data_IF_657897331363
#
_entry.id   IF_657897331363
#
_cell.length_a   1.000
_cell.length_b   1.000
_cell.length_c   1.000
_cell.angle_alpha   90.00
_cell.angle_beta   90.00
_cell.angle_gamma   90.00
#
_symmetry.space_group_name_H-M   'P 1'
#
loop_
_entity.id
_entity.type
_entity.pdbx_description
1 polymer ?
#
# COMPACT_ATOMS: atom_id res chain seq x y z
N UNK A 1 -7.34 14.40 11.26
CA UNK A 1 -8.44 14.46 9.88
C UNK A 1 -8.00 14.82 8.85
N UNK A 2 -6.34 15.27 8.26
CA UNK A 2 -6.44 15.41 7.35
C UNK A 2 -5.71 14.06 6.68
N UNK A 3 -5.80 12.88 6.77
CA UNK A 3 -4.91 11.62 6.30
C UNK A 3 -6.02 10.88 5.87
N UNK A 4 -6.73 11.07 6.73
CA UNK A 4 -8.24 10.04 6.04
C UNK A 4 -9.06 10.23 4.87
N UNK A 5 -8.99 12.02 4.41
CA UNK A 5 -9.93 12.36 3.52
C UNK A 5 -8.95 12.06 2.18
N UNK A 6 -7.34 12.35 2.37
CA UNK A 6 -6.27 11.51 1.57
C UNK A 6 -6.51 10.23 0.61
N UNK A 7 -6.67 9.56 1.47
CA UNK A 7 -6.82 8.12 1.36
C UNK A 7 -7.86 7.63 0.54
N UNK A 8 -8.64 8.20 0.95
CA UNK A 8 -10.07 8.40 0.05
C UNK A 8 -10.58 8.87 -1.11
N UNK A 9 -9.40 9.80 -1.59
CA UNK A 9 -9.59 10.20 -2.89
C UNK A 9 -8.78 9.61 -3.78
N UNK A 10 -7.45 9.00 -3.25
CA UNK A 10 -7.04 8.39 -4.14
C UNK A 10 -6.95 6.44 -4.65
N UNK A 11 -8.16 6.20 -3.59
CA UNK A 11 -8.63 5.01 -3.79
C UNK A 11 -9.97 4.59 -4.35
N UNK A 12 -10.62 5.95 -3.93
CA UNK A 12 -12.70 5.68 -4.33
C UNK A 12 -12.71 5.41 -6.00
N UNK A 13 -11.96 5.70 -6.98
CA UNK A 13 -12.10 5.58 -8.35
C UNK A 13 -11.97 4.19 -8.32
N UNK A 14 -12.70 3.34 -9.28
CA UNK A 14 -12.44 1.98 -9.80
C UNK A 14 -11.38 2.37 -10.57
N UNK A 15 -10.76 2.77 -11.42
CA UNK A 15 -9.57 2.47 -12.51
C UNK A 15 -8.65 2.80 -11.44
N UNK A 16 -8.13 3.57 -10.24
CA UNK A 16 -7.14 3.92 -9.41
C UNK A 16 -7.21 2.32 -8.62
N UNK A 17 -8.24 1.94 -8.47
CA UNK A 17 -8.03 0.32 -7.32
C UNK A 17 -7.41 -0.74 -8.70
N UNK A 18 -8.14 -0.31 -9.95
CA UNK A 18 -7.76 -1.48 -10.87
C UNK A 18 -6.55 -1.53 -10.98
N UNK A 19 -5.74 -0.25 -10.96
CA UNK A 19 -4.41 0.03 -11.41
C UNK A 19 -3.20 -1.04 -10.06
N UNK A 20 -3.97 -1.23 -8.68
CA UNK A 20 -3.40 -1.15 -7.65
C UNK A 20 -3.34 -2.81 -7.34
N UNK A 21 -4.37 -3.82 -8.11
CA UNK A 21 -4.64 -5.39 -7.86
C UNK A 21 -3.63 -6.24 -7.81
N UNK A 22 -2.54 -5.58 -8.74
CA UNK A 22 -1.68 -6.35 -8.61
C UNK A 22 -0.48 -6.36 -7.44
N UNK A 23 -0.64 -5.54 -6.64
CA UNK A 23 0.51 -5.33 -5.64
C UNK A 23 -0.12 -6.39 -4.19
N UNK A 24 -0.33 -7.53 -4.94
CA UNK A 24 -0.54 -8.63 -3.53
C UNK A 24 0.26 -8.74 -2.74
N UNK A 25 1.17 -8.38 -2.62
CA UNK A 25 2.73 -8.42 -1.67
C UNK A 25 2.27 -7.57 -0.38
N UNK A 26 1.57 -6.26 -0.23
CA UNK A 26 1.19 -5.54 0.82
C UNK A 26 0.22 -6.25 1.78
N UNK A 27 -0.48 -7.41 1.33
CA UNK A 27 -1.47 -7.97 1.92
C UNK A 27 -0.33 -9.06 3.39
N UNK A 28 0.91 -9.43 2.48
CA UNK A 28 2.12 -10.24 3.61
C UNK A 28 2.12 -9.10 4.92
N UNK A 29 2.84 -7.90 4.23
CA UNK A 29 3.67 -7.06 5.20
C UNK A 29 2.11 -6.37 6.51
N UNK A 30 1.35 -6.36 6.05
CA UNK A 30 -0.14 -6.01 7.18
C UNK A 30 -0.08 -6.88 8.17
N UNK A 31 -0.57 -8.19 7.63
CA UNK A 31 -1.11 -9.27 8.41
C UNK A 31 -0.61 -10.76 7.66
N UNK A 32 -0.37 -11.89 8.09
CA UNK A 32 0.27 -13.01 7.33
C UNK A 32 -1.73 -13.81 6.85
N UNK A 33 -1.38 -13.79 6.27
CA UNK A 33 -2.80 -14.52 5.58
C UNK A 33 -2.34 -15.91 5.34
N UNK A 34 -3.62 -16.91 6.32
CA UNK A 34 -3.46 -17.87 5.91
C UNK A 34 -4.36 -18.83 4.76
N UNK A 35 -3.15 -18.99 3.68
CA UNK A 35 -3.69 -19.34 2.61
C UNK A 35 -3.59 -21.01 2.39
N UNK A 36 -4.69 -21.92 2.70
CA UNK A 36 -4.72 -23.33 1.71
C UNK A 36 -3.48 -23.12 0.80
N UNK A 37 -2.45 -23.80 0.63
CA UNK A 37 -1.08 -23.62 -0.29
C UNK A 37 -1.43 -24.48 -1.34
N UNK A 38 -3.00 -25.18 -1.50
CA UNK A 38 -2.99 -25.95 -2.87
C UNK A 38 -4.33 -25.12 -3.48
N UNK A 39 -4.62 -24.26 -2.77
CA UNK A 39 -6.04 -23.89 -3.37
C UNK A 39 -5.45 -22.12 -3.62
N UNK A 40 -4.82 -21.50 -2.63
CA UNK A 40 -4.18 -20.28 -3.22
C UNK A 40 -5.55 -19.34 -3.02
N UNK A 41 -6.38 -19.79 -2.63
CA UNK A 41 -7.62 -19.12 -2.52
C UNK A 41 -8.08 -18.99 -0.89
N UNK A 42 -9.07 -18.40 -0.45
CA UNK A 42 -9.31 -18.40 0.81
C UNK A 42 -10.64 -18.24 0.91
N UNK A 43 -11.96 -18.93 1.71
CA UNK A 43 -13.28 -18.22 2.33
C UNK A 43 -13.39 -16.80 2.39
N UNK A 44 -15.05 -16.60 1.94
CA UNK A 44 -15.54 -15.23 2.98
C UNK A 44 -15.73 -15.28 4.37
N UNK A 45 -15.27 -16.17 4.68
CA UNK A 45 -14.95 -16.09 6.51
C UNK A 45 -13.96 -15.97 6.66
N UNK A 46 -12.71 -16.85 6.11
CA UNK A 46 -11.15 -16.23 6.36
C UNK A 46 -10.53 -14.87 5.97
N UNK A 47 -11.96 -13.98 4.79
CA UNK A 47 -11.41 -12.46 4.46
C UNK A 47 -11.83 -11.87 5.32
N UNK A 48 -13.07 -11.90 6.27
CA UNK A 48 -13.57 -11.30 6.92
C UNK A 48 -12.99 -11.61 8.47
N UNK A 49 -12.52 -12.52 8.56
CA UNK A 49 -10.91 -12.86 10.09
C UNK A 49 -10.09 -12.13 9.57
N UNK A 50 -9.47 -11.87 8.25
CA UNK A 50 -8.03 -11.25 7.71
C UNK A 50 -8.24 -9.47 8.68
N UNK A 51 -9.56 -9.00 8.11
CA UNK A 51 -9.63 -7.63 8.05
C UNK A 51 -10.80 -7.56 9.29
N UNK A 52 -11.04 -8.45 10.37
CA UNK A 52 -11.41 -8.14 11.67
C UNK A 52 -12.91 -8.00 11.44
N UNK A 53 -14.01 -8.10 10.53
CA UNK A 53 -14.92 -7.35 9.79
C UNK A 53 -16.29 -8.86 9.84
N UNK A 54 -17.38 -8.35 10.36
CA UNK A 54 -18.68 -9.15 10.31
C UNK A 54 -18.91 -9.61 9.08
N UNK A 55 -18.75 -10.82 8.46
CA UNK A 55 -19.13 -11.90 7.24
C UNK A 55 -20.24 -10.98 6.65
N UNK A 56 -20.99 -10.37 7.02
CA UNK A 56 -22.04 -9.28 6.36
C UNK A 56 -21.41 -8.24 5.68
N UNK A 57 -20.96 -7.39 6.13
CA UNK A 57 -19.83 -6.58 6.11
C UNK A 57 -19.16 -7.02 3.92
N UNK A 58 -18.12 -8.15 4.46
CA UNK A 58 -18.14 -8.71 3.01
C UNK A 58 -19.04 -9.41 2.11
N UNK A 59 -20.07 -9.57 2.10
CA UNK A 59 -21.26 -10.11 1.80
C UNK A 59 -21.84 -8.96 0.68
N UNK A 60 -21.79 -8.29 1.35
CA UNK A 60 -22.51 -6.49 1.42
C UNK A 60 -21.45 -5.97 0.07
N UNK A 61 -20.28 -5.95 0.08
CA UNK A 61 -19.41 -5.55 -0.85
C UNK A 61 -19.57 -5.87 -1.49
N UNK A 62 -18.97 -7.60 -1.60
CA UNK A 62 -19.36 -8.58 -2.98
C UNK A 62 -20.52 -8.32 -3.78
N UNK A 63 -21.70 -7.84 -3.15
CA UNK A 63 -23.02 -7.82 -3.67
C UNK A 63 -22.63 -6.21 -4.82
N UNK A 64 -22.31 -5.01 -4.35
CA UNK A 64 -22.26 -3.84 -4.10
C UNK A 64 -21.07 -3.37 -5.66
N UNK A 65 -20.08 -4.71 -5.89
CA UNK A 65 -18.95 -4.29 -6.41
C UNK A 65 -18.79 -5.80 -7.03
N UNK A 66 -19.67 -6.69 -7.48
CA UNK A 66 -19.48 -8.16 -8.31
C UNK A 66 -18.58 -8.19 -9.50
N UNK A 67 -18.46 -7.21 -10.08
CA UNK A 67 -18.15 -7.15 -11.28
C UNK A 67 -16.32 -6.59 -11.36
N UNK A 68 -16.31 -5.90 -10.12
CA UNK A 68 -14.96 -6.12 -9.95
C UNK A 68 -14.21 -7.12 -9.29
N UNK A 69 -15.42 -7.93 -8.46
CA UNK A 69 -14.51 -9.00 -8.08
C UNK A 69 -14.42 -10.46 -8.49
N UNK A 70 -15.24 -10.03 -9.68
CA UNK A 70 -15.12 -11.08 -11.06
C UNK A 70 -14.09 -10.99 -11.67
N UNK A 71 -13.77 -9.57 -12.03
CA UNK A 71 -12.81 -9.61 -12.66
C UNK A 71 -11.44 -9.72 -12.36
N UNK A 72 -11.69 -9.92 -10.84
CA UNK A 72 -10.07 -10.61 -9.91
C UNK A 72 -9.95 -11.86 -9.69
N UNK A 73 -11.25 -12.60 -10.48
CA UNK A 73 -10.81 -13.92 -10.29
C UNK A 73 -11.86 -14.35 -8.78
N UNK A 74 -12.90 -14.02 -8.31
CA UNK A 74 -13.34 -14.49 -7.44
C UNK A 74 -14.57 -15.31 -8.32
N UNK A 75 -14.71 -16.93 -7.22
CA UNK A 75 -15.79 -17.43 -7.75
C UNK A 75 -16.36 -18.40 -6.68
N UNK A 76 -17.36 -18.86 -7.10
CA UNK A 76 -17.92 -19.71 -6.48
C UNK A 76 -18.26 -21.29 -6.50
N UNK A 77 -17.77 -22.31 -5.56
CA UNK A 77 -17.76 -23.57 -5.57
C UNK A 77 -18.51 -24.29 -4.23
N UNK A 78 -18.80 -25.50 -5.52
CA UNK A 78 -19.73 -26.81 -4.21
C UNK A 78 -18.29 -27.45 -3.19
N UNK A 79 -18.84 -27.31 -2.14
CA UNK A 79 -17.94 -28.52 -1.27
C UNK A 79 -17.61 -29.44 -1.92
N UNK A 80 -17.95 -30.13 -2.38
CA UNK A 80 -17.85 -31.48 -3.83
C UNK A 80 -16.18 -31.21 -4.15
N UNK A 81 -17.11 -30.70 -4.75
CA UNK A 81 -15.60 -30.03 -6.20
C UNK A 81 -14.47 -28.82 -5.30
N UNK A 82 -14.80 -28.08 -4.48
CA UNK A 82 -13.73 -27.87 -3.74
C UNK A 82 -12.79 -29.09 -3.12
N UNK A 83 -13.06 -29.91 -2.63
CA UNK A 83 -12.65 -31.01 -1.66
C UNK A 83 -11.64 -31.66 -3.04
N UNK A 84 -12.03 -31.57 -4.09
CA UNK A 84 -11.72 -32.39 -4.77
C UNK A 84 -10.10 -31.87 -5.30
N UNK A 85 -9.78 -30.81 -4.78
CA UNK A 85 -8.38 -29.87 -5.31
C UNK A 85 -7.81 -30.06 -4.27
N UNK A 86 -7.98 -30.95 -3.14
CA UNK A 86 -6.94 -31.29 -2.01
C UNK A 86 -6.83 -32.74 -2.34
N UNK A 87 -5.54 -33.40 -2.29
CA UNK A 87 -4.77 -33.81 -2.89
C UNK A 87 -4.75 -34.97 -1.67
N UNK A 88 -5.09 -34.14 -0.35
CA UNK A 88 -4.79 -35.06 0.86
C UNK A 88 -6.15 -36.39 1.37
N UNK A 89 -5.85 -37.54 1.76
CA UNK A 89 -6.54 -38.89 2.43
C UNK A 89 -7.70 -38.16 3.21
N UNK A 90 -7.18 -37.06 4.13
CA UNK A 90 -8.26 -36.46 5.47
C UNK A 90 -9.18 -35.90 5.12
N UNK A 91 -10.48 -36.71 4.67
CA UNK A 91 -11.47 -35.84 4.42
C UNK A 91 -12.75 -36.61 4.88
N UNK A 92 -13.04 -35.71 6.06
CA UNK A 92 -14.48 -35.57 7.05
C UNK A 92 -15.58 -34.90 6.44
N UNK A 93 -16.38 -35.54 6.29
CA UNK A 93 -17.57 -35.42 5.63
C UNK A 93 -18.36 -35.09 6.88
N UNK A 94 -18.69 -34.42 7.37
CA UNK A 94 -20.16 -34.00 8.59
C UNK A 94 -21.39 -33.69 7.86
N UNK A 95 -22.52 -33.37 8.41
CA UNK A 95 -23.78 -33.39 8.29
C UNK A 95 -23.95 -31.95 7.59
N UNK A 96 -23.96 -31.81 6.42
CA UNK A 96 -23.90 -30.05 5.94
C UNK A 96 -22.36 -29.85 5.23
N UNK A 97 -21.33 -29.97 5.86
CA UNK A 97 -19.97 -29.71 5.63
C UNK A 97 -18.51 -30.50 5.34
N UNK A 98 -18.12 -30.28 5.08
CA UNK A 98 -16.47 -31.09 4.52
C UNK A 98 -15.11 -30.37 5.32
N UNK A 99 -14.65 -31.47 5.98
CA UNK A 99 -13.18 -31.00 7.11
C UNK A 99 -12.32 -31.76 5.73
N UNK A 100 -11.12 -30.65 5.55
CA UNK A 100 -9.87 -31.39 4.86
C UNK A 100 -8.46 -30.64 5.61
N UNK A 101 -7.52 -31.69 5.69
CA UNK A 101 -6.49 -31.43 6.17
C UNK A 101 -5.46 -30.85 5.02
N UNK A 102 -5.15 -29.61 4.90
CA UNK A 102 -3.78 -29.27 4.29
C UNK A 102 -2.54 -29.89 4.11
N UNK A 103 -1.51 -29.80 3.52
CA UNK A 103 -0.52 -30.61 3.56
C UNK A 103 0.46 -29.68 4.59
N UNK A 104 0.29 -28.64 5.05
CA UNK A 104 0.90 -27.97 6.22
C UNK A 104 0.11 -28.25 7.36
N UNK A 105 -0.88 -29.70 7.92
CA UNK A 105 -1.47 -30.00 8.79
C UNK A 105 -2.57 -29.12 9.93
N UNK A 106 -2.59 -27.97 8.92
CA UNK A 106 -4.20 -27.41 9.00
C UNK A 106 -5.37 -27.94 8.60
N UNK A 107 -6.70 -27.52 9.35
CA UNK A 107 -7.84 -28.25 9.58
C UNK A 107 -8.70 -26.89 8.62
N UNK A 108 -9.07 -27.27 7.34
CA UNK A 108 -10.18 -25.89 6.70
C UNK A 108 -11.32 -26.71 6.60
N UNK A 109 -12.23 -25.96 7.18
CA UNK A 109 -13.92 -26.56 7.07
C UNK A 109 -15.28 -25.95 5.75
N UNK A 110 -15.51 -26.21 5.18
CA UNK A 110 -16.24 -25.92 4.01
C UNK A 110 -17.63 -26.77 4.13
N UNK A 111 -18.29 -25.40 3.59
CA UNK A 111 -19.35 -26.03 3.77
C UNK A 111 -19.92 -26.89 2.63
N UNK A 112 -20.90 -27.54 2.27
CA UNK A 112 -21.32 -28.37 1.27
C UNK A 112 -21.93 -27.72 0.23
N UNK A 113 -22.40 -26.45 0.17
CA UNK A 113 -23.05 -25.86 -0.69
C UNK A 113 -22.18 -24.51 -0.39
N UNK A 114 -22.02 -23.31 -2.31
CA UNK A 114 -21.48 -22.73 -2.38
C UNK A 114 -20.98 -22.19 -1.54
N UNK A 115 -19.14 -22.24 -1.69
CA UNK A 115 -18.64 -21.49 -0.46
C UNK A 115 -17.62 -20.47 -1.90
N UNK A 116 -17.85 -19.03 -1.37
CA UNK A 116 -16.81 -18.27 -2.32
C UNK A 116 -15.53 -17.86 -1.71
N UNK A 117 -14.98 -18.06 -3.58
CA UNK A 117 -13.25 -18.33 -2.88
C UNK A 117 -12.88 -17.12 -3.42
N UNK A 118 -11.91 -16.70 -2.78
CA UNK A 118 -11.74 -15.05 -2.55
C UNK A 118 -9.76 -15.91 -3.19
N UNK A 119 -9.29 -15.44 -4.26
CA UNK A 119 -7.90 -14.87 -4.49
C UNK A 119 -7.19 -13.84 -4.32
N UNK A 120 -5.96 -13.73 -4.29
CA UNK A 120 -5.40 -12.42 -3.18
C UNK A 120 -5.57 -11.35 -3.94
N UNK A 121 -5.93 -11.02 -5.02
CA UNK A 121 -6.03 -10.09 -5.70
C UNK A 121 -7.06 -8.92 -5.28
N UNK A 122 -8.42 -10.20 -5.36
CA UNK A 122 -9.89 -9.94 -4.64
C UNK A 122 -9.94 -9.56 -3.21
N UNK A 123 -8.76 -10.34 -2.32
CA UNK A 123 -8.52 -9.93 -0.97
C UNK A 123 -7.71 -8.12 -0.77
N UNK A 124 -7.23 -8.15 -1.55
CA UNK A 124 -6.78 -6.89 -1.49
C UNK A 124 -7.77 -5.82 -2.01
N UNK A 125 -8.84 -5.89 -2.80
CA UNK A 125 -9.92 -5.18 -3.50
C UNK A 125 -10.79 -5.22 -2.37
N UNK A 126 -10.77 -5.78 -0.90
CA UNK A 126 -11.61 -5.69 -0.25
C UNK A 126 -11.36 -5.15 1.28
N UNK A 127 -9.75 -4.92 1.18
CA UNK A 127 -8.91 -3.89 2.13
C UNK A 127 -9.19 -3.02 1.00
N UNK A 128 -9.75 -2.22 -0.13
CA UNK A 128 -9.50 -1.18 -0.58
C UNK A 128 -11.11 -0.47 -0.57
N UNK A 129 -12.13 -0.99 -0.24
CA UNK A 129 -13.12 -1.09 -0.28
C UNK A 129 -13.91 -0.50 1.23
N UNK A 130 -13.38 -1.43 1.77
CA UNK A 130 -13.28 -1.29 3.36
C UNK A 130 -13.07 -0.23 4.23
N UNK A 131 -13.97 0.41 4.88
CA UNK A 131 -13.82 1.90 5.24
C UNK A 131 -13.33 1.60 6.95
N UNK A 132 -13.85 1.28 7.50
CA UNK A 132 -14.13 1.22 9.02
C UNK A 132 -12.91 0.70 9.47
N UNK A 133 -12.72 -0.61 8.84
CA UNK A 133 -11.61 -1.76 9.52
C UNK A 133 -10.21 -1.38 9.63
N UNK A 134 -9.53 -1.40 10.65
CA UNK A 134 -8.58 -0.94 11.01
C UNK A 134 -7.46 -1.50 10.36
N UNK A 135 -7.56 -2.81 10.13
CA UNK A 135 -6.70 -3.69 8.92
C UNK A 135 -7.10 -3.16 7.64
N UNK A 136 -7.66 -2.52 7.05
CA UNK A 136 -7.86 -1.86 5.79
C UNK A 136 -7.32 -0.54 5.42
N UNK A 137 -7.40 0.35 6.34
CA UNK A 137 -6.58 1.31 6.98
C UNK A 137 -5.19 1.40 6.73
N UNK A 138 -4.71 0.32 7.12
CA UNK A 138 -3.18 0.04 7.31
C UNK A 138 -3.41 -0.61 5.76
N UNK A 139 -3.85 -1.40 5.34
CA UNK A 139 -3.61 -1.99 3.81
C UNK A 139 -3.94 -0.69 2.73
N UNK A 140 -4.53 0.32 2.98
CA UNK A 140 -4.54 1.87 2.12
C UNK A 140 -3.58 2.39 2.70
N UNK A 141 -3.00 2.75 3.59
CA UNK A 141 -1.76 3.54 3.87
C UNK A 141 -0.71 2.74 3.20
N UNK A 142 -0.20 1.55 3.56
CA UNK A 142 0.81 0.80 2.68
C UNK A 142 0.62 1.01 0.80
N UNK A 143 -0.60 0.97 0.22
CA UNK A 143 -0.43 1.41 -1.29
C UNK A 143 -0.09 2.32 -1.51
N UNK A 144 -0.49 3.48 -0.62
CA UNK A 144 -0.22 5.18 -0.71
C UNK A 144 1.03 5.12 -0.99
N UNK A 145 1.87 4.85 0.42
CA UNK A 145 3.31 4.94 0.50
C UNK A 145 4.45 4.12 -0.41
N UNK A 146 3.77 3.27 -1.17
CA UNK A 146 4.14 2.74 -2.10
C UNK A 146 4.05 2.91 -3.53
N UNK A 147 2.93 3.98 -3.34
CA UNK A 147 2.88 5.14 -4.87
C UNK A 147 3.78 6.13 -4.96
N UNK A 148 3.61 6.70 -3.78
CA UNK A 148 4.58 8.04 -3.12
C UNK A 148 5.90 7.71 -3.54
N UNK A 149 6.51 6.57 -3.04
CA UNK A 149 7.98 5.81 -3.43
C UNK A 149 8.83 6.18 -5.42
N UNK A 150 7.05 5.41 -5.68
CA UNK A 150 7.15 5.29 -7.07
C UNK A 150 7.33 6.61 -7.61
N UNK A 151 6.17 7.50 -7.55
CA UNK A 151 6.10 9.11 -8.06
C UNK A 151 7.69 9.32 -7.75
N UNK A 152 8.38 9.49 -6.53
CA UNK A 152 9.95 9.95 -6.31
C UNK A 152 10.72 9.20 -7.26
N UNK A 153 11.08 7.59 -7.46
CA UNK A 153 11.59 7.61 -8.60
C UNK A 153 11.79 7.90 -9.74
N UNK A 154 10.84 7.58 -10.07
CA UNK A 154 10.23 8.41 -11.69
C UNK A 154 10.40 10.31 -12.37
N UNK A 155 10.87 10.29 -10.64
CA UNK A 155 11.05 12.03 -11.44
C UNK A 155 12.87 12.23 -11.31
N UNK A 156 13.21 11.04 -10.72
CA UNK A 156 14.59 10.99 -10.26
C UNK A 156 15.05 10.27 -12.11
N UNK A 157 14.97 9.83 -12.58
CA UNK A 157 14.66 9.13 -13.55
C UNK A 157 14.89 9.90 -15.15
N UNK A 158 13.72 11.08 -14.64
CA UNK A 158 13.38 11.80 -16.06
C UNK A 158 14.59 13.30 -16.24
N UNK A 159 15.25 12.92 -15.22
CA UNK A 159 16.85 14.54 -14.93
C UNK A 159 17.54 14.06 -16.46
N UNK A 160 18.15 13.44 -16.42
CA UNK A 160 19.20 13.06 -17.16
C UNK A 160 18.61 13.25 -18.63
N UNK A 161 17.42 13.29 -19.28
CA UNK A 161 17.27 12.96 -20.99
C UNK A 161 16.45 14.74 -21.59
N UNK A 162 17.28 15.59 -20.54
CA UNK A 162 16.78 17.27 -21.39
C UNK A 162 18.27 17.83 -21.15
N UNK A 163 19.44 17.58 -21.14
CA UNK A 163 21.03 17.84 -21.32
C UNK A 163 21.17 17.84 -22.72
N UNK A 164 20.90 17.17 -23.39
CA UNK A 164 21.22 16.89 -24.57
C UNK A 164 21.09 17.54 -26.29
N UNK A 165 20.12 18.33 -25.79
CA UNK A 165 19.61 19.48 -26.89
C UNK A 165 19.54 20.71 -26.54
N UNK A 166 20.46 21.64 -26.28
CA UNK A 166 20.89 22.81 -25.50
C UNK A 166 22.14 23.16 -26.19
N UNK A 167 21.95 23.51 -27.58
CA UNK A 167 23.04 24.02 -28.51
C UNK A 167 23.91 25.01 -28.23
N UNK A 168 24.73 25.24 -27.55
CA UNK A 168 25.00 26.61 -26.92
C UNK A 168 25.49 28.19 -27.50
N UNK A 169 26.02 27.78 -29.12
CA UNK A 169 26.46 28.08 -29.67
C UNK A 169 25.62 29.17 -30.64
N UNK A 170 24.18 29.47 -30.43
CA UNK A 170 23.67 30.65 -31.57
C UNK A 170 23.50 31.82 -30.63
N UNK A 171 23.60 31.70 -29.24
CA UNK A 171 22.52 32.96 -28.24
C UNK A 171 23.78 34.26 -27.93
N UNK A 172 24.96 34.32 -28.68
CA UNK A 172 26.07 35.17 -28.44
C UNK A 172 25.62 36.57 -28.86
N UNK A 173 25.19 36.33 -30.01
CA UNK A 173 25.47 37.54 -30.99
C UNK A 173 24.69 38.88 -30.81
N UNK A 174 23.42 38.90 -29.79
CA UNK A 174 22.79 40.49 -29.80
C UNK A 174 22.62 40.73 -28.63
N UNK A 175 23.54 40.93 -27.71
CA UNK A 175 23.44 41.80 -26.63
C UNK A 175 24.08 43.23 -26.39
N UNK A 176 23.63 44.27 -27.25
CA UNK A 176 23.65 45.61 -27.62
C UNK A 176 22.56 46.36 -27.78
N UNK A 177 22.00 46.41 -26.45
CA UNK A 177 20.83 47.25 -27.02
C UNK A 177 19.74 47.26 -25.28
N UNK A 178 20.11 48.45 -24.47
CA UNK A 178 18.71 49.04 -23.46
C UNK A 178 18.25 48.56 -22.64
N UNK A 179 18.41 49.24 -21.25
CA UNK A 179 17.50 49.75 -20.33
C UNK A 179 16.17 48.83 -19.82
N UNK A 180 16.79 48.72 -18.22
CA UNK A 180 15.95 49.38 -17.39
C UNK A 180 14.87 47.94 -16.76
N UNK A 181 15.42 47.55 -15.41
CA UNK A 181 14.59 47.06 -14.53
C UNK A 181 14.49 45.88 -14.40
N UNK A 182 14.51 44.80 -13.63
CA UNK A 182 14.33 43.97 -12.59
C UNK A 182 15.30 43.08 -12.15
N UNK A 183 16.01 43.61 -11.15
CA UNK A 183 17.53 43.15 -10.67
C UNK A 183 17.41 42.71 -9.35
N UNK A 184 16.25 43.26 -8.61
CA UNK A 184 16.25 43.30 -7.15
C UNK A 184 15.45 41.95 -6.23
N UNK A 185 14.79 41.24 -7.13
CA UNK A 185 14.04 39.97 -6.33
C UNK A 185 14.75 39.18 -5.51
N UNK A 186 15.57 38.30 -6.56
CA UNK A 186 16.32 36.95 -6.58
C UNK A 186 17.44 37.07 -5.45
N UNK A 187 17.88 38.17 -5.11
CA UNK A 187 19.21 38.57 -4.31
C UNK A 187 18.85 38.08 -2.91
N UNK A 188 17.73 38.46 -1.99
CA UNK A 188 17.80 38.63 -0.78
C UNK A 188 17.08 37.02 -0.45
N UNK A 189 16.71 36.24 -0.85
CA UNK A 189 16.05 34.90 -1.00
C UNK A 189 17.76 33.92 -0.82
N UNK A 190 18.84 34.20 -1.38
CA UNK A 190 20.15 33.33 -1.30
C UNK A 190 20.79 33.74 0.13
N UNK A 191 20.58 34.57 0.55
CA UNK A 191 21.32 35.51 1.86
C UNK A 191 20.71 34.78 3.16
N UNK A 192 19.57 34.43 3.58
CA UNK A 192 18.93 34.54 4.25
C UNK A 192 18.79 32.57 4.71
N UNK A 193 19.70 31.92 4.09
CA UNK A 193 19.57 30.51 4.65
C UNK A 193 21.18 30.30 4.43
N UNK A 194 22.04 30.84 4.18
CA UNK A 194 23.66 30.71 4.45
C UNK A 194 24.17 30.93 6.41
N UNK A 195 23.02 32.05 6.77
CA UNK A 195 23.04 32.29 8.05
C UNK A 195 22.73 31.78 8.93
N UNK A 196 21.16 31.03 8.68
CA UNK A 196 20.79 29.93 9.57
C UNK A 196 21.27 28.81 10.03
N UNK A 197 22.13 28.41 9.19
CA UNK A 197 23.02 26.67 8.64
C UNK A 197 24.10 27.23 9.95
N UNK A 198 24.84 28.32 10.11
CA UNK A 198 26.10 28.52 11.05
C UNK A 198 25.29 28.78 12.36
N UNK A 199 24.76 29.17 13.02
CA UNK A 199 24.03 29.25 14.63
C UNK A 199 23.46 28.26 15.03
N UNK A 200 23.33 26.59 14.15
CA UNK A 200 23.00 25.93 14.93
C UNK A 200 24.44 24.90 15.24
N UNK A 201 25.44 24.91 14.51
CA UNK A 201 26.25 23.62 14.89
C UNK A 201 26.94 25.07 15.82
N UNK A 202 27.16 26.24 16.66
CA UNK A 202 27.60 26.23 17.66
C UNK A 202 27.22 25.87 19.24
N UNK A 203 25.87 25.14 19.04
CA UNK A 203 25.46 25.27 20.51
C UNK A 203 25.69 23.70 20.98
N UNK A 204 26.02 23.00 20.51
CA UNK A 204 25.95 22.20 20.91
C UNK A 204 27.22 21.05 21.09
N UNK A 205 28.57 22.29 20.98
CA UNK A 205 29.61 21.73 22.14
C UNK A 205 29.82 22.73 23.16
N UNK A 206 28.80 23.33 23.54
CA UNK A 206 29.31 23.80 24.82
C UNK A 206 28.81 23.24 26.25
N UNK A 207 28.10 22.15 25.80
CA UNK A 207 27.00 21.79 26.94
C UNK A 207 27.42 20.19 27.61
N UNK A 208 28.80 19.75 27.33
CA UNK A 208 29.49 18.99 27.14
C UNK A 208 30.73 19.19 28.65
N UNK A 209 31.14 19.96 29.35
CA UNK A 209 31.89 20.70 29.83
C UNK A 209 31.67 20.64 31.86
N UNK A 210 30.60 20.98 32.14
CA UNK A 210 30.24 21.06 33.36
C UNK A 210 29.56 19.71 34.09
N UNK A 211 30.40 18.49 35.03
CA UNK A 211 30.44 17.79 35.72
C UNK A 211 31.12 18.33 37.13
N UNK A 212 30.61 18.31 38.57
CA UNK A 212 31.36 19.01 39.20
C UNK A 212 31.58 17.74 40.19
N UNK A 213 32.39 17.04 40.28
CA UNK A 213 32.71 15.70 41.33
C UNK A 213 32.58 16.50 42.38
N UNK A 214 31.75 15.78 43.31
CA UNK A 214 31.70 16.20 44.78
C UNK A 214 32.32 14.81 45.38
N UNK A 215 33.00 15.23 45.84
CA UNK A 215 33.72 14.06 46.92
C UNK A 215 33.14 13.52 48.11
N UNK A 216 33.13 12.60 48.33
CA UNK A 216 32.69 12.08 49.88
C UNK A 216 34.20 12.05 50.58
N UNK A 217 32.95 12.67 51.98
CA UNK A 217 33.60 12.22 53.50
C UNK A 217 32.34 12.03 54.32
#
# INVERSE_FOLDING_TARGET
MSDVKLTNEVISPKDKRDSLVDKVEILSEVKELLLPPELGMVTLQQVADFYNVPKNMITKLLKSHQDEFVSDGYTQMNGNDLVSFFSTEAKRKRRGSYTVTSINGEEYTYSNYKNGLFPKEAILRVGMLLRDSEVAKEVRAQLLNTEEEKAAQSVATKLPALSDTFDKSEFESKQDKSHSLEGNFYSSITKSYVNGLVLCGLSLSLLLIKLPSVSSK
#
